data_IF_588244330453
#
_entry.id   IF_588244330453
#
_cell.length_a   1.000
_cell.length_b   1.000
_cell.length_c   1.000
_cell.angle_alpha   90.00
_cell.angle_beta   90.00
_cell.angle_gamma   90.00
#
_symmetry.space_group_name_H-M   'P 1'
#
loop_
_entity.id
_entity.type
_entity.pdbx_description
1 polymer ?
#
# COMPACT_ATOMS: atom_id res chain seq x y z
N UNK A 1 3.04 11.68 24.92
CA UNK A 1 1.77 12.48 24.02
C UNK A 1 2.38 13.19 22.23
N UNK A 2 3.41 13.28 21.91
CA UNK A 2 3.68 13.58 20.35
C UNK A 2 3.43 12.34 19.76
N UNK A 3 3.50 11.20 20.02
CA UNK A 3 3.60 9.90 18.94
C UNK A 3 1.93 9.67 18.29
N UNK A 4 0.87 10.31 19.51
CA UNK A 4 -0.60 10.14 18.66
C UNK A 4 -1.09 11.44 18.14
N UNK A 5 -0.45 12.66 18.18
CA UNK A 5 -0.96 13.58 17.50
C UNK A 5 -0.20 13.51 16.27
N UNK A 6 1.28 12.69 16.15
CA UNK A 6 1.84 12.53 14.31
C UNK A 6 0.98 11.75 13.86
N UNK A 7 -0.01 10.72 14.57
CA UNK A 7 -0.69 9.53 14.17
C UNK A 7 -1.86 10.06 13.43
N UNK A 8 -2.66 11.20 14.12
CA UNK A 8 -3.74 11.86 13.94
C UNK A 8 -3.38 12.58 12.74
N UNK A 9 -2.42 13.46 12.47
CA UNK A 9 -1.93 14.37 11.81
C UNK A 9 -2.09 13.44 10.46
N UNK A 10 -1.30 12.52 10.34
CA UNK A 10 -0.95 11.66 9.05
C UNK A 10 -2.49 10.79 9.00
N UNK A 11 -3.08 10.46 9.69
CA UNK A 11 -4.61 10.25 9.42
C UNK A 11 -5.32 11.62 8.02
N UNK A 12 -5.13 12.75 8.87
CA UNK A 12 -6.05 13.79 9.03
C UNK A 12 -5.72 14.42 7.56
N UNK A 13 -4.32 14.17 7.30
CA UNK A 13 -3.86 14.31 5.61
C UNK A 13 -4.41 13.10 4.73
N UNK A 14 -4.20 12.07 4.82
CA UNK A 14 -4.44 10.95 3.88
C UNK A 14 -6.22 11.24 3.69
N UNK A 15 -7.03 11.47 4.53
CA UNK A 15 -8.25 11.86 4.57
C UNK A 15 -8.55 13.01 3.53
N UNK A 16 -7.93 14.15 3.73
CA UNK A 16 -7.76 15.26 2.94
C UNK A 16 -7.42 15.04 1.62
N UNK A 17 -6.57 13.93 1.07
CA UNK A 17 -6.52 13.40 -0.45
C UNK A 17 -7.21 12.69 -0.45
N UNK A 18 -7.89 11.74 0.19
CA UNK A 18 -9.10 10.97 -0.26
C UNK A 18 -10.15 11.91 -0.83
N UNK A 19 -10.42 12.65 -0.54
CA UNK A 19 -12.16 13.64 -0.48
C UNK A 19 -11.17 14.17 -2.02
N UNK A 20 -9.99 14.08 -2.84
CA UNK A 20 -9.70 14.47 -4.01
C UNK A 20 -9.69 13.24 -5.17
N UNK A 21 -9.18 12.53 -4.46
CA UNK A 21 -8.87 10.78 -5.15
C UNK A 21 -9.88 10.42 -5.43
N UNK A 22 -10.93 10.01 -4.45
CA UNK A 22 -11.83 8.92 -4.40
C UNK A 22 -12.73 9.73 -4.20
N UNK A 23 -13.92 9.58 -5.01
CA UNK A 23 -15.70 10.11 -4.70
C UNK A 23 -16.53 8.94 -4.90
N UNK A 24 -15.57 8.26 -3.39
CA UNK A 24 -16.12 6.98 -3.21
C UNK A 24 -16.48 7.18 -1.46
N UNK A 25 -17.34 6.34 -0.93
CA UNK A 25 -17.26 6.23 0.00
C UNK A 25 -16.06 5.47 0.93
N UNK A 26 -15.72 6.16 2.36
CA UNK A 26 -14.24 5.89 2.81
C UNK A 26 -14.26 5.55 3.86
N UNK A 27 -13.35 4.73 4.77
CA UNK A 27 -13.00 4.26 6.15
C UNK A 27 -11.84 4.13 6.36
N UNK A 28 -10.96 4.96 7.51
CA UNK A 28 -9.86 4.60 7.45
C UNK A 28 -9.50 4.11 9.60
N UNK A 29 -8.74 2.69 9.15
CA UNK A 29 -8.52 2.72 10.66
C UNK A 29 -6.80 2.35 10.15
N UNK A 30 -6.68 2.82 11.73
CA UNK A 30 -4.92 2.98 12.02
C UNK A 30 -4.19 1.50 12.69
N UNK A 31 -3.12 1.06 12.56
CA UNK A 31 -2.83 -0.37 13.11
C UNK A 31 -1.56 -0.29 13.47
N UNK A 32 -1.50 -0.76 14.92
CA UNK A 32 0.02 -0.51 15.07
C UNK A 32 0.60 -1.98 14.69
N UNK A 33 2.13 -2.09 13.91
CA UNK A 33 2.79 -3.30 13.65
C UNK A 33 4.08 -3.02 14.52
N UNK A 34 5.03 -3.92 14.38
CA UNK A 34 6.05 -4.19 15.36
C UNK A 34 7.15 -4.15 14.23
N UNK A 35 7.01 -4.61 12.98
CA UNK A 35 7.85 -4.35 11.82
C UNK A 35 7.94 -2.69 10.91
N UNK A 36 6.95 -2.54 10.87
CA UNK A 36 5.96 -1.23 10.12
C UNK A 36 5.52 -0.39 10.98
N UNK A 37 5.62 -0.06 11.88
CA UNK A 37 4.76 0.82 12.82
C UNK A 37 3.47 1.04 12.40
N UNK A 38 2.73 2.43 12.68
CA UNK A 38 1.72 2.66 12.00
C UNK A 38 1.00 2.72 10.58
N UNK A 39 0.52 1.62 10.13
CA UNK A 39 -0.22 0.93 9.18
C UNK A 39 -1.90 1.50 9.10
N UNK A 40 -1.71 2.33 7.91
CA UNK A 40 -3.18 3.46 7.98
C UNK A 40 -3.76 2.13 6.62
N UNK A 41 -4.91 1.87 7.17
CA UNK A 41 -6.02 0.94 6.33
C UNK A 41 -6.90 1.81 5.69
N UNK A 42 -6.90 2.13 4.34
CA UNK A 42 -8.02 3.11 3.63
C UNK A 42 -8.96 1.93 3.26
N UNK A 43 -9.91 1.53 3.20
CA UNK A 43 -11.48 1.26 2.83
C UNK A 43 -12.16 1.66 1.92
N UNK A 44 -12.05 1.79 0.65
CA UNK A 44 -12.54 2.05 -0.23
C UNK A 44 -14.20 1.45 -0.64
N UNK A 45 -15.31 2.08 -1.30
CA UNK A 45 -16.53 1.91 -1.81
C UNK A 45 -16.14 1.91 -3.20
N UNK A 46 -15.20 1.06 -4.00
CA UNK A 46 -15.08 1.19 -5.22
C UNK A 46 -14.84 0.03 -5.77
N UNK A 47 -13.95 -0.27 -7.05
CA UNK A 47 -13.57 -1.43 -7.53
C UNK A 47 -12.26 -1.59 -7.56
N UNK A 48 -11.63 -2.61 -7.66
CA UNK A 48 -9.58 -3.20 -7.18
C UNK A 48 -9.10 -2.75 -8.34
N UNK A 49 -9.29 -1.83 -9.80
CA UNK A 49 -8.54 -0.79 -10.35
C UNK A 49 -8.43 0.53 -9.46
N UNK A 50 -9.57 1.03 -9.56
CA UNK A 50 -10.17 2.17 -9.09
C UNK A 50 -9.07 2.56 -7.32
N UNK A 51 -9.19 1.71 -6.74
CA UNK A 51 -8.52 1.29 -5.32
C UNK A 51 -7.21 1.02 -5.59
N UNK A 52 -6.40 0.51 -6.34
CA UNK A 52 -5.15 0.96 -6.68
C UNK A 52 -4.56 1.79 -7.30
N UNK A 53 -5.29 2.50 -8.24
CA UNK A 53 -4.92 3.87 -8.70
C UNK A 53 -4.83 4.75 -7.68
N UNK A 54 -5.76 4.96 -6.50
CA UNK A 54 -5.73 5.74 -5.29
C UNK A 54 -4.79 5.43 -4.57
N UNK A 55 -4.00 3.97 -4.18
CA UNK A 55 -3.19 3.59 -3.65
C UNK A 55 -1.72 3.74 -4.09
N UNK A 56 -1.84 4.17 -5.37
CA UNK A 56 -0.52 4.49 -6.35
C UNK A 56 -0.49 6.31 -5.86
N UNK A 57 -1.33 7.07 -5.66
CA UNK A 57 -1.48 8.22 -5.78
C UNK A 57 -0.96 8.65 -4.33
N UNK A 58 -1.65 8.05 -3.38
CA UNK A 58 -1.54 8.40 -1.82
C UNK A 58 0.02 7.88 -1.76
N UNK A 59 0.87 6.73 -2.20
CA UNK A 59 2.00 6.49 -2.11
C UNK A 59 2.62 7.35 -2.43
N UNK A 60 2.86 8.03 -3.94
CA UNK A 60 3.39 9.19 -4.14
C UNK A 60 3.50 10.14 -3.47
N UNK A 61 2.20 10.59 -2.75
CA UNK A 61 2.37 11.71 -1.63
C UNK A 61 2.63 11.41 -0.31
N UNK A 62 2.98 10.22 0.11
CA UNK A 62 3.33 9.69 1.40
C UNK A 62 4.20 8.43 1.63
N UNK A 63 5.48 8.96 0.58
CA UNK A 63 6.34 7.82 0.49
C UNK A 63 6.77 7.75 2.25
N UNK A 64 7.25 5.87 2.19
CA UNK A 64 7.61 5.54 3.18
C UNK A 64 6.54 5.50 4.53
N UNK A 65 5.44 6.12 4.72
CA UNK A 65 3.95 5.82 5.01
C UNK A 65 3.46 4.23 4.72
N UNK A 66 3.65 3.60 5.63
CA UNK A 66 2.31 2.16 5.24
C UNK A 66 0.92 2.30 4.91
N UNK A 67 0.31 2.56 4.12
CA UNK A 67 -1.17 2.73 3.66
C UNK A 67 -1.39 1.82 2.73
N UNK A 68 -1.89 0.99 3.47
CA UNK A 68 -2.93 0.08 3.14
C UNK A 68 -4.56 0.30 2.39
N UNK A 69 -4.28 0.28 0.97
CA UNK A 69 -6.17 0.21 0.39
C UNK A 69 -7.05 -0.64 0.36
N UNK A 70 -8.13 -1.14 1.07
CA UNK A 70 -8.76 -2.40 0.34
C UNK A 70 -10.04 -1.77 0.05
N UNK A 71 -10.82 -2.94 -0.88
CA UNK A 71 -11.77 -2.37 -1.57
C UNK A 71 -12.82 -3.68 -1.52
N UNK A 72 -14.30 -2.63 -1.51
CA UNK A 72 -15.27 -4.08 -1.77
C UNK A 72 -16.55 -4.16 -3.11
N UNK A 73 -15.55 -3.40 -3.83
CA UNK A 73 -16.36 -3.55 -5.41
C UNK A 73 -15.84 -4.65 -6.27
N UNK A 74 -16.28 -4.58 -7.19
CA UNK A 74 -15.24 -5.30 -8.25
C UNK A 74 -14.47 -6.10 -8.73
N UNK A 75 -13.42 -7.06 -8.38
CA UNK A 75 -12.30 -7.59 -8.78
C UNK A 75 -12.66 -7.66 -10.67
N UNK A 76 -12.11 -6.23 -10.87
CA UNK A 76 -12.29 -5.78 -12.40
C UNK A 76 -10.08 -5.43 -13.23
N UNK A 77 -9.50 -6.82 -12.61
CA UNK A 77 -8.54 -6.89 -12.96
C UNK A 77 -8.06 -8.04 -13.28
N UNK A 78 -6.63 -8.62 -14.20
CA UNK A 78 -6.35 -9.59 -13.96
C UNK A 78 -5.08 -9.36 -13.25
N UNK A 79 -4.37 -11.25 -13.33
CA UNK A 79 -3.39 -10.93 -11.83
C UNK A 79 -2.38 -10.61 -12.50
N UNK A 80 -1.99 -10.33 -13.44
CA UNK A 80 -0.80 -9.58 -14.26
C UNK A 80 -1.00 -8.07 -14.07
N UNK A 81 -2.45 -7.63 -14.01
CA UNK A 81 -2.79 -6.09 -13.70
C UNK A 81 -2.13 -5.82 -12.41
N UNK A 82 -2.90 -7.10 -10.88
CA UNK A 82 -2.59 -7.16 -10.45
C UNK A 82 -0.90 -6.91 -9.46
N UNK A 83 -0.44 -7.45 -9.86
CA UNK A 83 1.18 -7.75 -10.05
C UNK A 83 2.04 -6.13 -10.52
N UNK A 84 1.25 -5.85 -11.58
CA UNK A 84 2.21 -4.52 -12.11
C UNK A 84 1.69 -3.39 -11.20
N UNK A 85 0.55 -3.19 -10.56
CA UNK A 85 0.06 -2.34 -9.48
C UNK A 85 0.72 -2.51 -8.03
N UNK A 86 1.05 -3.76 -7.70
CA UNK A 86 1.67 -4.27 -6.14
C UNK A 86 3.49 -3.46 -6.22
N UNK A 87 3.85 -3.54 -7.58
CA UNK A 87 5.23 -3.32 -7.71
C UNK A 87 5.45 -1.78 -8.03
N UNK A 88 4.44 -0.93 -8.80
CA UNK A 88 4.24 0.66 -8.99
C UNK A 88 3.98 0.96 -7.65
N UNK A 89 3.15 0.17 -6.91
CA UNK A 89 2.66 0.94 -5.18
C UNK A 89 4.17 0.96 -4.68
N UNK A 90 4.85 -0.31 -4.43
CA UNK A 90 5.98 -0.26 -3.68
C UNK A 90 7.19 0.72 -3.57
N UNK A 91 7.11 0.66 -5.70
CA UNK A 91 8.12 1.63 -5.43
C UNK A 91 7.75 3.33 -5.57
N UNK A 92 6.62 3.65 -5.57
CA UNK A 92 6.60 5.15 -5.33
C UNK A 92 6.19 5.18 -3.82
N UNK A 93 5.87 4.54 -2.90
CA UNK A 93 6.21 4.52 -1.50
C UNK A 93 7.50 3.84 -0.93
N UNK A 94 8.52 3.71 -1.79
CA UNK A 94 10.29 3.71 -1.06
C UNK A 94 10.14 2.37 -0.27
N UNK A 95 9.26 1.26 -0.56
CA UNK A 95 9.35 0.23 0.08
C UNK A 95 9.83 -0.91 -1.05
N UNK A 96 10.90 -1.43 -0.29
CA UNK A 96 11.74 -2.29 -1.15
C UNK A 96 10.85 -3.66 -0.18
N UNK A 97 10.94 -4.65 -1.40
CA UNK A 97 10.49 -6.32 -0.97
C UNK A 97 11.49 -6.79 -0.07
N UNK A 98 10.96 -6.93 0.92
CA UNK A 98 11.96 -7.59 1.91
C UNK A 98 11.93 -8.82 1.80
N UNK A 99 13.20 -9.64 1.48
CA UNK A 99 12.91 -10.98 1.21
C UNK A 99 13.14 -11.76 2.94
N UNK A 100 12.39 -12.48 3.00
CA UNK A 100 12.23 -13.31 4.31
C UNK A 100 13.63 -13.42 4.90
N UNK A 101 13.88 -13.38 6.22
CA UNK A 101 15.61 -13.75 7.24
C UNK A 101 15.57 -14.91 6.47
N UNK A 102 16.72 -15.50 5.49
CA UNK A 102 17.39 -16.86 5.34
C UNK A 102 17.04 -16.76 3.67
N UNK A 103 16.39 -15.72 2.93
CA UNK A 103 15.88 -16.10 1.73
C UNK A 103 17.07 -15.47 0.75
N UNK A 104 18.10 -16.44 -0.61
CA UNK A 104 19.02 -15.54 -0.98
C UNK A 104 18.24 -15.70 -2.48
N UNK A 105 18.15 -13.88 -3.03
CA UNK A 105 17.94 -14.35 -4.10
C UNK A 105 18.82 -14.63 -4.84
N UNK A 106 20.14 -14.59 -4.91
CA UNK A 106 20.83 -15.20 -5.38
C UNK A 106 21.09 -16.50 -5.92
N UNK A 107 20.89 -17.52 -4.75
CA UNK A 107 21.04 -18.81 -4.80
C UNK A 107 19.88 -19.20 -5.54
N UNK A 108 18.26 -19.04 -5.16
CA UNK A 108 17.38 -19.22 -6.46
C UNK A 108 17.68 -18.79 -7.40
N UNK A 109 18.12 -17.51 -8.03
CA UNK A 109 18.73 -17.14 -9.57
C UNK A 109 19.77 -18.47 -10.27
N UNK A 110 20.43 -18.96 -9.26
CA UNK A 110 21.62 -19.21 -9.32
C UNK A 110 21.14 -21.11 -9.61
N UNK A 111 20.45 -21.56 -9.20
CA UNK A 111 19.47 -23.08 -9.14
C UNK A 111 18.55 -22.35 -10.30
N UNK A 112 18.09 -22.06 -10.70
CA UNK A 112 16.76 -21.49 -11.99
C UNK A 112 18.19 -21.55 -12.87
N UNK A 113 19.24 -21.24 -13.05
CA UNK A 113 20.28 -21.16 -13.97
C UNK A 113 20.76 -22.65 -14.44
N UNK A 114 21.22 -23.63 -13.92
CA UNK A 114 21.38 -24.68 -13.77
C UNK A 114 20.66 -26.05 -14.21
N UNK A 115 19.19 -25.94 -14.44
CA UNK A 115 18.55 -26.73 -14.52
C UNK A 115 18.27 -26.39 -16.47
#
# INVERSE_FOLDING_TARGET
>A
MVRGAVVEAIRSAIVHELKHLANARHSIAVVEDADWGYIYIVTLDTSARKALEVNLELQKRFPGIPIVVKWTGSMDLSEEDLIDYIVKIARAGGFKARAPPGFSSVEVVRGAREE
#
